data_IF_847503202643
#
_entry.id   IF_847503202643
#
_cell.length_a   1.000
_cell.length_b   1.000
_cell.length_c   1.000
_cell.angle_alpha   90.00
_cell.angle_beta   90.00
_cell.angle_gamma   90.00
#
_symmetry.space_group_name_H-M   'P 1'
#
loop_
_entity.id
_entity.type
_entity.pdbx_description
1 polymer ?
#
# COMPACT_ATOMS: atom_id res chain seq x y z
N UNK A 1 8.07 50.53 15.26
CA UNK A 1 7.31 49.53 15.90
C UNK A 1 7.00 48.58 14.79
N UNK A 2 7.40 47.02 14.70
CA UNK A 2 7.22 46.14 14.45
C UNK A 2 5.75 45.62 14.55
N UNK A 3 5.03 45.67 13.89
CA UNK A 3 3.60 44.91 14.10
C UNK A 3 3.96 43.76 14.20
N UNK A 4 3.88 42.94 15.46
CA UNK A 4 3.67 41.69 15.72
C UNK A 4 2.43 41.03 15.78
N UNK A 5 1.94 40.12 14.25
CA UNK A 5 0.93 39.58 14.51
C UNK A 5 1.07 38.04 14.51
N UNK A 6 0.93 37.26 15.84
CA UNK A 6 1.37 35.88 16.66
C UNK A 6 0.21 35.54 16.31
N UNK A 7 -0.51 34.72 15.06
CA UNK A 7 -0.75 33.45 14.96
C UNK A 7 -0.31 32.00 15.62
N UNK A 8 -1.09 31.15 15.72
CA UNK A 8 -0.83 30.42 16.48
C UNK A 8 -1.20 28.98 15.88
N UNK A 9 -0.89 27.97 15.76
CA UNK A 9 -1.74 26.82 14.57
C UNK A 9 -0.98 25.67 15.16
N UNK A 10 -0.89 24.38 15.73
CA UNK A 10 -0.99 23.35 16.12
C UNK A 10 -1.25 22.36 15.41
N UNK A 11 -0.93 21.51 14.93
CA UNK A 11 -0.91 19.79 15.28
C UNK A 11 -0.30 18.94 15.52
N UNK A 12 -0.88 17.98 16.25
CA UNK A 12 -0.50 16.79 17.03
C UNK A 12 -1.21 14.98 16.46
N UNK A 13 -0.08 13.97 16.73
CA UNK A 13 -0.63 13.26 16.08
C UNK A 13 -1.94 12.09 17.28
N UNK A 14 -1.94 12.28 18.09
CA UNK A 14 -2.50 11.63 19.50
C UNK A 14 -3.98 12.17 19.61
N UNK A 15 -4.44 13.56 19.15
CA UNK A 15 -5.83 13.66 19.99
C UNK A 15 -6.10 13.51 21.29
N UNK A 16 -5.12 13.72 21.83
CA UNK A 16 -4.99 14.59 23.45
C UNK A 16 -3.95 15.37 23.67
N UNK A 17 -4.54 16.63 23.62
CA UNK A 17 -4.13 17.76 24.25
C UNK A 17 -2.70 18.00 25.00
N UNK A 18 -1.58 18.18 24.58
CA UNK A 18 -0.04 18.58 25.11
C UNK A 18 0.72 19.51 24.09
N UNK A 19 0.86 21.20 24.56
CA UNK A 19 1.75 21.29 24.04
C UNK A 19 3.00 21.69 23.25
N UNK A 20 2.68 21.96 22.23
CA UNK A 20 3.75 22.24 21.37
C UNK A 20 3.21 23.58 20.46
N UNK A 21 4.06 24.70 20.55
CA UNK A 21 3.78 26.34 19.94
C UNK A 21 4.82 26.63 18.79
N UNK A 22 4.27 27.18 17.41
CA UNK A 22 4.74 27.87 16.47
C UNK A 22 4.62 29.29 17.15
N UNK A 23 5.64 30.08 16.73
CA UNK A 23 5.33 31.36 16.93
C UNK A 23 6.07 32.37 15.88
N UNK A 24 5.35 32.92 14.65
CA UNK A 24 5.79 33.87 13.87
C UNK A 24 6.15 35.07 14.14
N UNK A 25 7.89 35.65 13.61
CA UNK A 25 8.01 36.79 13.55
C UNK A 25 8.22 37.53 12.44
N UNK A 26 7.00 38.23 11.85
CA UNK A 26 7.11 38.70 10.52
C UNK A 26 7.85 40.17 10.75
N UNK A 27 9.37 40.09 9.83
CA UNK A 27 10.10 40.74 9.81
C UNK A 27 10.06 41.81 8.29
N UNK A 28 10.27 43.07 8.25
CA UNK A 28 10.30 43.86 6.65
C UNK A 28 11.74 43.58 6.53
N UNK A 29 11.77 42.46 5.47
CA UNK A 29 12.65 42.82 3.85
C UNK A 29 12.63 41.58 3.50
N UNK A 30 12.77 40.07 4.35
CA UNK A 30 12.64 38.75 3.53
C UNK A 30 11.47 37.90 4.48
N UNK A 31 10.37 37.32 4.27
CA UNK A 31 9.74 36.86 5.01
C UNK A 31 10.05 35.64 6.09
N UNK A 32 10.80 35.77 6.74
CA UNK A 32 11.47 34.31 7.23
C UNK A 32 10.42 34.48 8.66
N UNK A 33 9.82 33.04 8.90
CA UNK A 33 9.06 32.30 9.88
C UNK A 33 10.02 31.41 10.92
N UNK A 34 9.84 31.60 11.93
CA UNK A 34 10.42 30.90 13.11
C UNK A 34 9.46 29.71 13.70
N UNK A 35 9.74 28.43 13.63
CA UNK A 35 9.20 27.14 13.60
C UNK A 35 9.70 26.63 14.83
N UNK A 36 9.55 26.22 15.98
CA UNK A 36 9.70 25.69 17.53
C UNK A 36 8.96 24.41 17.35
N UNK A 37 9.81 23.02 16.69
CA UNK A 37 9.02 22.19 17.06
C UNK A 37 9.82 20.99 18.27
N UNK A 38 8.95 20.37 18.94
CA UNK A 38 9.76 19.30 19.83
C UNK A 38 10.26 17.96 19.52
N UNK A 39 10.87 17.68 19.68
CA UNK A 39 11.36 16.36 19.66
C UNK A 39 11.06 15.09 20.42
N UNK A 40 10.82 14.05 20.19
CA UNK A 40 10.84 12.46 21.24
C UNK A 40 11.33 13.03 22.18
N UNK A 41 12.79 13.61 22.68
CA UNK A 41 12.52 13.84 23.73
C UNK A 41 12.50 14.75 24.67
N UNK A 42 11.76 15.48 24.35
CA UNK A 42 11.24 16.60 24.42
C UNK A 42 12.12 18.15 24.52
N UNK A 43 13.14 17.86 23.58
CA UNK A 43 13.59 18.96 23.07
C UNK A 43 13.51 19.97 22.67
N UNK A 44 13.50 21.12 22.58
CA UNK A 44 12.32 22.36 21.26
C UNK A 44 14.38 22.56 20.23
N UNK A 45 13.56 22.24 19.00
CA UNK A 45 15.00 22.69 18.08
C UNK A 45 14.20 23.93 17.11
N UNK A 46 14.89 25.06 16.70
CA UNK A 46 14.17 26.39 16.31
C UNK A 46 14.85 25.91 15.09
N UNK A 47 13.63 26.54 14.12
CA UNK A 47 14.36 26.15 12.35
C UNK A 47 13.64 27.82 11.94
N UNK A 48 14.79 28.32 11.02
CA UNK A 48 14.12 29.16 10.31
C UNK A 48 13.50 29.51 8.56
N UNK A 49 12.84 29.44 8.22
CA UNK A 49 11.59 29.39 7.12
C UNK A 49 11.71 30.68 6.49
N UNK A 50 11.89 30.72 5.67
CA UNK A 50 10.89 31.77 4.18
C UNK A 50 9.28 31.61 4.14
N UNK A 51 8.76 31.83 4.11
CA UNK A 51 7.59 31.61 3.69
C UNK A 51 6.53 30.45 3.17
N UNK A 52 7.45 30.74 1.73
CA UNK A 52 7.07 29.87 0.83
C UNK A 52 8.01 28.14 1.37
N UNK A 53 9.10 28.32 2.21
CA UNK A 53 9.62 26.89 2.54
C UNK A 53 7.90 26.47 3.33
N UNK A 54 7.45 27.42 4.50
CA UNK A 54 6.88 27.17 5.65
C UNK A 54 5.02 26.48 4.87
N UNK A 55 4.86 26.83 3.95
CA UNK A 55 3.83 26.41 3.17
C UNK A 55 4.24 25.66 2.34
N UNK A 56 5.29 24.95 2.09
CA UNK A 56 5.24 23.77 1.35
C UNK A 56 5.64 22.95 2.36
N UNK A 57 6.20 23.23 3.69
CA UNK A 57 5.99 21.98 5.13
C UNK A 57 4.55 21.96 5.25
N UNK A 58 3.97 22.99 5.07
CA UNK A 58 2.45 22.65 5.59
C UNK A 58 1.47 22.13 5.17
N UNK A 59 1.64 22.24 3.56
CA UNK A 59 1.22 21.48 2.50
C UNK A 59 1.88 19.98 2.49
N UNK A 60 2.94 19.43 3.10
CA UNK A 60 3.59 18.32 3.05
C UNK A 60 2.54 17.67 4.76
N UNK A 61 2.37 18.36 5.52
CA UNK A 61 1.53 17.91 6.52
C UNK A 61 0.18 17.42 6.39
N UNK A 62 -0.54 18.16 5.92
CA UNK A 62 -1.84 17.56 5.48
C UNK A 62 -2.00 16.86 4.18
N UNK A 63 -1.15 16.62 3.54
CA UNK A 63 -0.80 15.22 2.82
C UNK A 63 -0.33 14.20 3.74
N UNK A 64 0.16 14.15 4.83
CA UNK A 64 0.51 13.44 5.22
C UNK A 64 -0.48 12.45 6.53
N UNK A 65 -1.10 14.20 7.25
CA UNK A 65 -2.36 13.47 7.58
C UNK A 65 -3.49 13.27 6.96
N UNK A 66 -3.48 12.86 5.67
CA UNK A 66 -4.70 12.73 5.21
C UNK A 66 -4.39 11.04 4.96
N UNK A 67 -3.23 10.76 4.41
CA UNK A 67 -2.77 9.51 4.53
C UNK A 67 -2.94 8.44 5.39
N UNK A 68 -2.44 9.53 6.52
CA UNK A 68 -2.53 8.67 8.22
C UNK A 68 -4.31 8.56 8.16
N UNK A 69 -5.31 8.91 8.05
CA UNK A 69 -6.53 8.77 8.14
C UNK A 69 -6.97 7.78 6.67
N UNK A 70 -6.63 7.83 5.77
CA UNK A 70 -6.85 7.02 4.99
C UNK A 70 -6.64 5.59 5.45
N UNK A 71 -4.91 5.27 5.74
CA UNK A 71 -5.03 4.25 6.51
C UNK A 71 -5.48 3.69 7.72
N UNK A 72 -5.93 4.36 8.85
CA UNK A 72 -6.64 4.39 9.88
C UNK A 72 -7.80 3.90 9.26
N UNK A 73 -8.88 4.67 8.31
CA UNK A 73 -9.84 3.90 7.57
C UNK A 73 -9.69 2.79 7.01
N UNK A 74 -8.96 2.39 6.39
CA UNK A 74 -8.79 0.82 5.96
C UNK A 74 -8.47 -0.01 6.97
N UNK A 75 -7.68 0.29 7.66
CA UNK A 75 -7.49 -0.98 8.53
C UNK A 75 -8.65 -1.31 9.62
N UNK A 76 -9.46 -0.23 10.00
CA UNK A 76 -10.90 -0.41 10.37
C UNK A 76 -11.76 -1.05 10.16
N UNK A 77 -11.40 -0.94 8.37
CA UNK A 77 -12.43 -1.75 7.75
C UNK A 77 -12.09 -3.01 6.65
N UNK A 78 -10.90 -3.40 7.49
CA UNK A 78 -9.90 -4.86 6.60
C UNK A 78 -11.12 -6.11 7.14
N UNK A 79 -11.12 -7.19 6.17
CA UNK A 79 -12.08 -7.72 6.19
C UNK A 79 -11.76 -8.69 7.38
N UNK A 80 -12.56 -9.09 8.26
CA UNK A 80 -12.47 -10.59 9.57
C UNK A 80 -13.13 -11.70 9.08
N UNK A 81 -13.99 -11.86 8.31
CA UNK A 81 -15.07 -12.60 7.65
C UNK A 81 -14.97 -12.97 6.46
N UNK A 82 -15.04 -13.85 5.66
CA UNK A 82 -15.10 -14.59 4.53
C UNK A 82 -16.45 -14.00 3.97
N UNK A 83 -17.53 -13.32 4.45
CA UNK A 83 -18.51 -13.06 4.56
C UNK A 83 -18.57 -11.41 4.31
N UNK A 84 -17.38 -10.30 4.80
CA UNK A 84 -17.15 -9.23 4.38
C UNK A 84 -17.21 -8.48 3.44
N UNK A 85 -17.95 -8.94 2.56
CA UNK A 85 -18.31 -8.19 0.67
C UNK A 85 -17.72 -6.86 0.72
N UNK A 86 -18.99 -6.40 1.46
CA UNK A 86 -19.32 -5.03 1.26
C UNK A 86 -17.90 -4.12 1.91
N UNK A 87 -16.95 -4.71 2.87
CA UNK A 87 -16.09 -3.81 3.49
C UNK A 87 -14.55 -3.75 2.52
N UNK A 88 -14.77 -4.23 1.45
CA UNK A 88 -13.67 -3.93 0.36
C UNK A 88 -13.86 -3.13 -0.87
N UNK A 89 -15.50 -2.88 -0.94
CA UNK A 89 -15.69 -1.61 -2.09
C UNK A 89 -15.10 -0.44 -1.44
N UNK A 90 -14.65 0.05 0.29
CA UNK A 90 -13.99 1.43 0.33
C UNK A 90 -12.31 0.99 -0.23
N UNK A 91 -11.81 0.33 -0.63
CA UNK A 91 -10.49 -0.26 -0.63
C UNK A 91 -9.96 0.80 -2.19
N UNK A 92 -10.93 0.70 -3.00
CA UNK A 92 -10.71 1.06 -4.32
C UNK A 92 -10.38 2.26 -4.48
N UNK A 93 -9.93 2.96 -5.13
CA UNK A 93 -9.08 4.24 -5.33
C UNK A 93 -8.51 4.81 -4.37
N UNK A 94 -7.96 4.37 -3.12
CA UNK A 94 -7.60 4.65 -1.84
C UNK A 94 -5.77 4.21 -2.27
N UNK A 95 -5.04 5.07 -2.59
CA UNK A 95 -3.44 4.68 -2.45
C UNK A 95 -2.88 3.71 -1.55
N UNK A 96 -3.51 4.06 -0.03
CA UNK A 96 -2.74 3.20 0.75
C UNK A 96 -3.17 2.19 0.84
N UNK A 97 -4.06 1.51 0.33
CA UNK A 97 -4.67 0.03 -0.23
C UNK A 97 -3.54 -0.96 -0.58
N UNK A 98 -2.67 -0.32 -0.91
CA UNK A 98 -1.02 -1.06 -0.89
C UNK A 98 -0.63 -1.51 0.15
N UNK A 99 -0.79 -1.09 1.43
CA UNK A 99 -0.56 -1.54 2.23
C UNK A 99 -1.44 -2.98 3.27
N UNK A 100 -1.78 -3.16 2.71
CA UNK A 100 -2.46 -4.03 3.58
C UNK A 100 -3.09 -5.61 1.93
N UNK A 101 -1.68 -5.75 1.08
CA UNK A 101 -1.93 -6.65 0.27
C UNK A 101 -1.90 -8.42 0.57
N UNK A 102 -1.13 -8.11 1.80
CA UNK A 102 -0.95 -9.49 2.40
C UNK A 102 -2.34 -9.65 3.07
N UNK A 103 -3.25 -8.81 3.47
CA UNK A 103 -4.55 -8.99 3.79
C UNK A 103 -5.75 -9.65 3.58
N UNK A 104 -5.69 -8.62 2.02
CA UNK A 104 -6.37 -8.73 1.01
C UNK A 104 -5.79 -10.07 0.17
N UNK A 105 -4.66 -10.46 -0.14
CA UNK A 105 -3.94 -11.74 -0.74
C UNK A 105 -4.74 -13.13 -0.02
N UNK A 106 -4.97 -12.92 1.23
CA UNK A 106 -5.40 -13.75 2.14
C UNK A 106 -7.12 -14.28 1.69
N UNK A 107 -7.44 -13.48 1.61
CA UNK A 107 -9.26 -13.43 0.91
C UNK A 107 -9.60 -14.05 -0.34
N UNK A 108 -8.41 -14.66 -0.66
CA UNK A 108 -8.57 -15.13 -2.56
C UNK A 108 -7.53 -16.72 -2.78
N UNK A 109 -7.51 -16.90 -1.10
CA UNK A 109 -7.10 -18.71 -0.71
C UNK A 109 -8.27 -19.27 -1.44
N UNK A 110 -9.58 -19.60 -0.96
CA UNK A 110 -10.90 -19.99 -1.54
C UNK A 110 -11.50 -19.26 -2.10
N UNK A 111 -11.59 -19.58 -3.36
CA UNK A 111 -12.45 -18.59 -4.34
C UNK A 111 -13.88 -18.68 -4.24
N UNK A 112 -14.24 -19.82 -3.67
CA UNK A 112 -16.09 -20.08 -3.06
C UNK A 112 -16.21 -18.64 -2.56
N UNK A 113 -15.53 -18.07 -1.52
CA UNK A 113 -15.50 -17.03 -0.49
C UNK A 113 -16.36 -16.08 -0.78
N UNK A 114 -17.44 -15.43 -0.26
CA UNK A 114 -18.08 -14.34 -1.18
C UNK A 114 -17.39 -13.10 -1.09
N UNK A 115 -16.22 -12.84 -0.12
CA UNK A 115 -15.08 -11.80 -0.43
C UNK A 115 -14.49 -11.68 -1.59
N UNK A 116 -13.74 -13.23 -1.84
CA UNK A 116 -12.76 -13.36 -3.21
C UNK A 116 -12.79 -12.29 -3.77
N UNK A 117 -14.03 -12.38 -4.63
CA UNK A 117 -14.62 -11.41 -5.88
C UNK A 117 -14.37 -10.34 -5.59
N UNK A 118 -14.24 -9.50 -4.81
CA UNK A 118 -14.20 -8.45 -4.50
C UNK A 118 -13.02 -7.92 -4.34
N UNK A 119 -11.91 -8.38 -3.54
CA UNK A 119 -10.62 -8.78 -3.82
C UNK A 119 -9.63 -8.95 -4.73
N UNK A 120 -10.14 -9.45 -5.93
CA UNK A 120 -9.21 -9.97 -6.90
C UNK A 120 -8.92 -8.63 -7.53
N UNK A 121 -10.21 -7.56 -7.80
CA UNK A 121 -10.14 -6.55 -8.35
C UNK A 121 -9.15 -5.06 -7.84
N UNK A 122 -9.39 -5.46 -6.48
CA UNK A 122 -8.21 -4.46 -5.29
C UNK A 122 -6.49 -4.53 -5.98
N UNK A 123 -6.32 -6.35 -5.74
CA UNK A 123 -4.97 -6.69 -6.19
C UNK A 123 -4.66 -6.45 -7.36
N UNK A 124 -5.57 -6.98 -8.36
CA UNK A 124 -5.29 -6.42 -10.08
C UNK A 124 -4.88 -4.37 -10.01
N UNK A 125 -5.36 -3.47 -9.35
CA UNK A 125 -4.98 -2.23 -9.17
C UNK A 125 -3.58 -2.14 -8.78
N UNK A 126 -3.16 -2.63 -7.89
CA UNK A 126 -2.10 -3.03 -7.40
C UNK A 126 -1.06 -4.01 -7.82
N UNK A 127 -1.35 -4.76 -8.68
CA UNK A 127 -0.19 -5.84 -8.93
C UNK A 127 1.02 -5.06 -8.74
N UNK A 128 1.73 -3.98 -9.31
CA UNK A 128 3.13 -3.66 -9.35
C UNK A 128 3.76 -3.98 -7.64
N UNK A 129 2.91 -3.69 -7.06
CA UNK A 129 3.36 -4.03 -5.42
C UNK A 129 2.92 -5.35 -4.59
N UNK A 130 2.60 -6.36 -5.77
CA UNK A 130 1.90 -7.31 -4.95
C UNK A 130 3.28 -8.92 -4.67
N UNK A 131 4.44 -8.40 -5.00
CA UNK A 131 5.55 -9.29 -5.93
C UNK A 131 6.25 -9.31 -4.05
N UNK A 132 6.11 -9.23 -3.08
CA UNK A 132 6.70 -10.05 -1.97
C UNK A 132 5.49 -10.68 -1.07
N UNK A 133 4.49 -10.04 -1.27
CA UNK A 133 2.93 -10.83 -1.03
C UNK A 133 2.75 -12.52 -2.02
N UNK A 134 3.41 -12.09 -2.76
CA UNK A 134 2.80 -13.22 -3.85
C UNK A 134 3.90 -14.30 -3.52
N UNK A 135 5.27 -14.07 -3.89
CA UNK A 135 6.12 -14.98 -3.39
C UNK A 135 6.33 -15.54 -1.74
N UNK A 136 5.62 -15.03 -1.29
CA UNK A 136 5.17 -15.73 0.60
C UNK A 136 4.21 -17.04 -0.13
N UNK A 137 3.35 -16.50 -0.39
CA UNK A 137 2.21 -17.41 -0.73
C UNK A 137 2.91 -18.55 -1.69
N UNK A 138 3.54 -18.61 -2.44
CA UNK A 138 3.96 -19.40 -3.32
C UNK A 138 5.01 -20.46 -2.82
N UNK A 139 5.54 -20.08 -1.18
CA UNK A 139 6.05 -20.29 -0.26
C UNK A 139 5.42 -21.46 0.40
N UNK A 140 4.34 -21.21 0.64
CA UNK A 140 3.06 -21.93 1.45
C UNK A 140 3.36 -23.43 0.42
N UNK A 141 2.65 -24.39 1.91
CA UNK A 141 2.10 -25.53 0.90
C UNK A 141 0.40 -25.75 0.43
N UNK A 142 -0.32 -24.35 0.51
CA UNK A 142 -1.21 -24.51 0.17
C UNK A 142 -1.57 -24.24 -1.54
N UNK A 143 -1.74 -25.28 -1.98
CA UNK A 143 -1.80 -25.82 -3.36
C UNK A 143 -2.84 -24.75 -4.02
N UNK A 144 -4.24 -24.61 -3.41
CA UNK A 144 -5.42 -24.04 -3.96
C UNK A 144 -4.78 -22.49 -3.63
N UNK A 145 -4.63 -22.06 -2.56
CA UNK A 145 -4.38 -20.63 -2.93
C UNK A 145 -3.41 -20.35 -3.88
N UNK A 146 -2.19 -21.27 -4.49
CA UNK A 146 -0.92 -20.90 -5.09
C UNK A 146 -2.00 -21.11 -6.45
N UNK A 147 -2.83 -21.89 -6.67
CA UNK A 147 -3.61 -22.04 -7.73
C UNK A 147 -4.84 -20.50 -8.53
N UNK A 148 -5.29 -20.23 -7.13
CA UNK A 148 -5.97 -19.37 -7.15
C UNK A 148 -5.43 -18.34 -7.40
N UNK A 149 -4.02 -17.63 -7.17
CA UNK A 149 -3.37 -16.47 -7.10
C UNK A 149 -3.24 -16.59 -8.96
N UNK A 150 -2.58 -17.88 -9.29
CA UNK A 150 -2.26 -18.31 -10.72
C UNK A 150 -3.20 -17.90 -11.70
N UNK A 151 -4.76 -18.32 -11.17
CA UNK A 151 -5.56 -18.52 -12.17
C UNK A 151 -6.89 -17.46 -12.08
N UNK A 152 -6.56 -16.31 -10.75
CA UNK A 152 -7.25 -15.29 -10.69
C UNK A 152 -6.87 -13.76 -10.84
N UNK A 153 -5.47 -13.47 -10.72
CA UNK A 153 -4.65 -12.86 -10.78
C UNK A 153 -3.91 -12.52 -11.48
N UNK A 154 -2.48 -13.47 -11.61
CA UNK A 154 -1.72 -13.24 -12.60
C UNK A 154 -1.76 -13.53 -13.77
N UNK A 155 -2.88 -14.37 -14.33
CA UNK A 155 -3.48 -14.44 -15.80
C UNK A 155 -4.02 -13.22 -16.17
N UNK A 156 -4.30 -12.42 -15.25
CA UNK A 156 -5.22 -10.67 -15.97
C UNK A 156 -3.62 -9.62 -15.44
N UNK A 157 -2.47 -10.06 -15.14
CA UNK A 157 -1.27 -9.09 -14.98
C UNK A 157 -1.34 -8.47 -16.12
N UNK A 158 -0.58 -7.11 -16.33
CA UNK A 158 0.48 -6.77 -17.00
C UNK A 158 1.25 -7.25 -17.62
N UNK A 159 1.77 -6.96 -18.48
CA UNK A 159 3.09 -7.67 -18.86
C UNK A 159 4.48 -7.69 -18.41
N UNK A 160 4.10 -6.15 -17.93
CA UNK A 160 5.48 -5.52 -17.07
C UNK A 160 5.13 -5.74 -15.88
N UNK A 161 4.41 -6.04 -14.82
CA UNK A 161 3.87 -6.83 -13.72
C UNK A 161 4.73 -8.51 -13.52
N UNK A 162 3.77 -8.95 -14.50
CA UNK A 162 4.60 -10.53 -14.57
C UNK A 162 5.98 -10.92 -14.68
N UNK A 163 6.66 -10.03 -15.43
CA UNK A 163 8.20 -10.37 -15.18
C UNK A 163 9.14 -10.05 -14.28
N UNK A 164 8.31 -9.86 -13.09
CA UNK A 164 9.09 -10.24 -11.99
C UNK A 164 8.97 -11.34 -11.32
N UNK A 165 8.28 -11.99 -12.05
CA UNK A 165 7.53 -13.23 -11.66
C UNK A 165 8.04 -15.14 -12.05
N UNK A 166 9.12 -14.82 -13.46
CA UNK A 166 9.77 -15.71 -14.16
C UNK A 166 10.15 -16.91 -13.09
N UNK A 167 11.11 -16.47 -12.64
CA UNK A 167 11.61 -17.53 -11.98
C UNK A 167 10.79 -18.46 -10.75
N UNK A 168 9.79 -17.88 -10.13
CA UNK A 168 9.16 -18.22 -9.46
C UNK A 168 7.98 -19.34 -10.28
N UNK A 169 7.71 -18.56 -11.34
CA UNK A 169 6.81 -19.71 -12.26
C UNK A 169 7.73 -20.93 -12.99
N UNK A 170 9.00 -20.62 -13.39
CA UNK A 170 9.68 -21.88 -13.84
C UNK A 170 10.27 -22.92 -12.84
N UNK A 171 9.60 -22.36 -11.17
CA UNK A 171 10.06 -23.01 -10.09
C UNK A 171 8.64 -23.83 -9.95
N UNK A 172 7.52 -23.33 -9.48
CA UNK A 172 6.45 -24.02 -10.19
C UNK A 172 5.97 -25.18 -11.28
N UNK A 173 6.43 -24.81 -12.31
CA UNK A 173 6.22 -25.50 -13.56
C UNK A 173 6.90 -26.90 -13.29
N UNK A 174 8.04 -26.75 -12.53
CA UNK A 174 9.20 -27.85 -12.44
C UNK A 174 8.79 -28.55 -10.94
N UNK A 175 7.64 -28.58 -9.98
CA UNK A 175 7.84 -29.06 -8.85
C UNK A 175 7.24 -30.39 -8.76
N UNK A 176 7.81 -31.59 -8.86
CA UNK A 176 7.39 -32.85 -9.07
C UNK A 176 6.03 -33.29 -8.44
N UNK A 177 5.01 -33.51 -9.51
CA UNK A 177 3.90 -33.63 -9.35
C UNK A 177 3.49 -35.46 -8.87
N UNK A 178 2.82 -35.02 -7.50
CA UNK A 178 2.49 -35.79 -6.41
C UNK A 178 1.02 -35.76 -6.42
N UNK A 179 0.40 -34.84 -6.30
CA UNK A 179 -0.92 -34.57 -6.31
C UNK A 179 -1.36 -33.91 -7.89
N UNK A 180 -3.07 -34.64 -8.36
CA UNK A 180 -3.56 -33.65 -9.01
C UNK A 180 -3.93 -31.86 -9.14
N UNK A 181 -3.47 -31.69 -7.74
CA UNK A 181 -3.42 -30.17 -8.03
C UNK A 181 -1.95 -29.85 -8.37
N UNK A 182 -1.11 -30.06 -8.00
CA UNK A 182 0.20 -29.93 -8.53
C UNK A 182 0.24 -29.85 -10.34
N UNK A 183 -0.71 -30.67 -10.58
CA UNK A 183 -0.58 -30.74 -12.47
C UNK A 183 -1.74 -29.51 -12.76
N UNK A 184 -2.12 -28.85 -12.10
CA UNK A 184 -3.20 -27.41 -12.50
C UNK A 184 -2.32 -26.32 -12.34
N UNK A 185 -1.61 -26.64 -10.78
CA UNK A 185 -0.32 -25.29 -11.00
C UNK A 185 0.78 -25.51 -12.17
N UNK A 186 1.39 -26.32 -12.33
CA UNK A 186 2.20 -26.91 -13.63
C UNK A 186 1.44 -25.97 -14.44
N UNK A 187 0.29 -26.67 -15.07
CA UNK A 187 -0.41 -26.48 -16.68
C UNK A 187 -0.17 -24.44 -16.57
N UNK A 188 -1.23 -24.15 -15.15
CA UNK A 188 -1.19 -22.49 -15.10
C UNK A 188 0.34 -22.00 -15.72
N UNK A 189 1.21 -22.17 -14.89
CA UNK A 189 2.81 -21.50 -14.60
C UNK A 189 3.17 -21.55 -15.94
N UNK A 190 3.22 -22.99 -16.88
CA UNK A 190 3.51 -23.33 -18.52
C UNK A 190 2.72 -22.18 -19.24
N UNK A 191 1.47 -22.10 -19.10
CA UNK A 191 0.68 -20.83 -20.18
C UNK A 191 1.18 -19.89 -19.98
N UNK A 192 1.61 -19.02 -18.61
CA UNK A 192 1.76 -17.83 -18.51
C UNK A 192 3.18 -17.86 -18.68
N UNK A 193 4.28 -18.90 -18.53
CA UNK A 193 5.25 -19.01 -19.04
C UNK A 193 5.46 -18.25 -20.74
N UNK A 194 4.61 -19.07 -21.41
CA UNK A 194 4.21 -19.07 -22.82
C UNK A 194 4.02 -17.64 -23.08
N UNK A 195 2.55 -17.31 -23.01
CA UNK A 195 2.12 -15.80 -22.64
C UNK A 195 2.87 -14.81 -22.92
N UNK A 196 4.02 -14.78 -21.44
CA UNK A 196 4.71 -13.57 -21.35
C UNK A 196 6.22 -13.41 -21.92
N UNK A 197 6.55 -14.68 -21.85
CA UNK A 197 8.11 -14.62 -22.28
C UNK A 197 8.48 -15.46 -22.72
N UNK A 198 7.66 -16.36 -24.20
CA UNK A 198 8.17 -17.04 -25.24
C UNK A 198 6.74 -15.87 -26.15
N UNK A 199 7.83 -14.84 -26.60
CA UNK A 199 6.94 -14.45 -27.48
C UNK A 199 7.04 -15.17 -28.66
N UNK A 200 6.46 -15.72 -29.53
CA UNK A 200 6.46 -16.63 -30.72
C UNK A 200 7.16 -15.78 -31.72
N UNK A 201 8.05 -16.14 -32.00
CA UNK A 201 8.74 -16.25 -32.95
C UNK A 201 7.84 -16.17 -34.17
N UNK A 202 7.42 -15.27 -34.69
CA UNK A 202 6.77 -14.77 -36.03
C UNK A 202 7.86 -14.13 -36.95
#
# INVERSE_FOLDING_TARGET
MENMYTGYYIFSDDNKTNFGGVAANITNEQTMVKLTLKDKEKNFINYELSLDELNAVKEQIERLSKRIENINFLKANLPQSKFDENKLLSFHNIEESKCFLDELLACIQDMSWPIAKNAVPILLENQKYLNESIVKAFESEDNAWIYNILYFLMREFEKESIHCYQTELERLKKTSSTSKDNEGIQEIADTLLKKFFHESVE
#
